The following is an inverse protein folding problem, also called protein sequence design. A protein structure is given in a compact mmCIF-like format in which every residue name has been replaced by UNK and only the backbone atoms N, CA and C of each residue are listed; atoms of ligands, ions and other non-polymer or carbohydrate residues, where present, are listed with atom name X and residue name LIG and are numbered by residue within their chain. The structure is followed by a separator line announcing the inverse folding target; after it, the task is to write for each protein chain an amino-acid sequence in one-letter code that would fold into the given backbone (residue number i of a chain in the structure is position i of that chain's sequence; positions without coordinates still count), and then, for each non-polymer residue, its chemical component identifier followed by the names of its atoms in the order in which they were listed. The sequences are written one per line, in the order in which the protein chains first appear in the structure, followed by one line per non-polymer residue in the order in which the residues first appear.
data_IF_489076128016
#
_entry.id   IF_489076128016
#
_cell.length_a   1.000
_cell.length_b   1.000
_cell.length_c   1.000
_cell.angle_alpha   90.00
_cell.angle_beta   90.00
_cell.angle_gamma   90.00
#
_symmetry.space_group_name_H-M   'P 1'
#
loop_
_entity.id
_entity.type
_entity.pdbx_description
1 polymer ?
#
# COMPACT_ATOMS: atom_id res chain seq x y z
N UNK A 1 -11.12 13.63 -13.85
CA UNK A 1 -10.82 15.30 -13.94
C UNK A 1 -10.67 16.22 -12.39
N UNK A 2 -11.80 15.77 -12.01
CA UNK A 2 -11.73 16.37 -10.52
C UNK A 2 -10.42 15.89 -9.26
N UNK A 3 -10.90 14.84 -9.11
CA UNK A 3 -9.35 14.29 -8.61
C UNK A 3 -7.99 14.80 -8.66
N UNK A 4 -7.91 15.00 -9.97
CA UNK A 4 -6.49 15.44 -10.70
C UNK A 4 -6.48 16.76 -10.31
N UNK A 5 -7.52 17.98 -10.69
CA UNK A 5 -8.02 19.32 -10.16
C UNK A 5 -7.43 19.22 -8.15
N UNK A 6 -8.37 18.67 -7.70
CA UNK A 6 -8.34 18.45 -6.15
C UNK A 6 -6.38 18.05 -5.36
N UNK A 7 -5.90 17.19 -6.14
CA UNK A 7 -4.71 16.89 -5.56
C UNK A 7 -3.42 18.35 -6.30
N UNK A 8 -3.90 18.67 -7.61
CA UNK A 8 -2.97 20.21 -8.17
C UNK A 8 -3.29 21.29 -7.23
N UNK A 9 -4.51 21.19 -6.65
CA UNK A 9 -4.75 22.27 -5.30
C UNK A 9 -3.70 22.22 -3.87
N UNK A 10 -3.76 20.64 -3.54
CA UNK A 10 -3.37 20.56 -2.85
C UNK A 10 -1.57 21.02 -2.61
N UNK A 11 -1.27 20.70 -4.02
CA UNK A 11 0.55 20.35 -4.11
C UNK A 11 0.80 21.18 -4.30
N UNK A 12 0.07 22.97 -4.86
CA UNK A 12 0.05 24.31 -4.94
C UNK A 12 -0.10 24.81 -3.57
N UNK A 13 -0.93 24.09 -2.38
CA UNK A 13 -0.79 24.92 -1.47
C UNK A 13 0.02 24.85 -0.36
N UNK A 14 0.62 23.32 -0.77
CA UNK A 14 1.95 22.86 0.13
C UNK A 14 2.98 22.50 -0.59
N UNK A 15 4.09 23.48 -1.70
CA UNK A 15 4.02 23.40 -2.35
C UNK A 15 6.45 22.97 -1.88
N UNK A 16 6.43 23.03 -1.05
CA UNK A 16 7.56 23.05 -0.52
C UNK A 16 7.34 21.16 0.05
N UNK A 17 6.54 20.67 0.18
CA UNK A 17 6.00 19.24 0.79
C UNK A 17 5.71 18.09 -0.41
N UNK A 18 6.50 17.24 -0.11
CA UNK A 18 6.46 16.43 -1.32
C UNK A 18 4.98 15.65 -0.86
N UNK A 19 3.76 15.62 -2.40
CA UNK A 19 2.90 15.31 -1.88
C UNK A 19 2.83 13.56 -2.37
N UNK A 20 2.42 12.66 -1.78
CA UNK A 20 2.41 10.76 -2.21
C UNK A 20 0.80 10.87 -2.38
N UNK A 21 0.37 10.03 -3.25
CA UNK A 21 -0.78 9.22 -3.67
C UNK A 21 -0.63 8.15 -3.38
N UNK A 22 -1.56 7.26 -1.72
CA UNK A 22 -2.01 6.10 -1.59
C UNK A 22 -2.54 4.83 -2.87
N UNK A 23 -2.38 3.84 -3.27
CA UNK A 23 -3.59 3.30 -3.50
C UNK A 23 -4.42 2.52 -2.35
N UNK A 24 -5.48 2.53 -2.67
CA UNK A 24 -6.64 2.51 -1.66
C UNK A 24 -6.91 0.71 -1.63
N UNK A 25 -7.54 -0.06 -0.01
CA UNK A 25 -7.90 -0.85 0.07
C UNK A 25 -9.49 -1.05 -0.49
N UNK A 26 -10.20 -2.57 -1.10
CA UNK A 26 -11.24 -2.12 -1.45
C UNK A 26 -12.10 -2.29 -0.10
N UNK A 27 -12.75 -1.03 0.24
CA UNK A 27 -14.01 -1.12 1.53
C UNK A 27 -15.47 -0.90 0.82
N UNK A 28 -16.51 -1.56 0.91
CA UNK A 28 -18.05 -1.24 0.53
C UNK A 28 -18.59 -0.18 1.80
N UNK A 29 -18.39 -0.15 2.86
CA UNK A 29 -18.30 0.46 4.17
C UNK A 29 -18.29 1.92 4.33
N UNK A 30 -19.61 2.53 4.49
CA UNK A 30 -19.44 4.25 4.71
C UNK A 30 -19.12 4.84 6.36
N UNK A 31 -18.38 5.70 6.86
CA UNK A 31 -18.31 6.57 5.55
C UNK A 31 -16.79 6.38 4.51
N UNK A 32 -16.01 5.17 4.85
CA UNK A 32 -15.00 5.23 4.21
C UNK A 32 -15.18 4.04 2.70
N UNK A 33 -16.41 3.88 2.46
CA UNK A 33 -16.42 3.65 0.71
C UNK A 33 -15.28 3.80 -0.39
N UNK A 34 -14.59 2.83 -0.47
CA UNK A 34 -14.17 3.39 -1.68
C UNK A 34 -14.53 3.23 -3.37
N UNK A 35 -14.70 3.58 -3.97
CA UNK A 35 -15.76 3.28 -5.14
C UNK A 35 -14.39 2.78 -6.29
N UNK A 36 -15.13 1.85 -6.82
CA UNK A 36 -14.21 0.59 -7.98
C UNK A 36 -12.97 1.10 -8.50
N UNK A 37 -13.51 2.63 -9.33
CA UNK A 37 -12.66 3.02 -10.48
C UNK A 37 -11.66 3.68 -9.26
N UNK A 38 -11.02 4.25 -8.63
CA UNK A 38 -10.56 4.60 -7.56
C UNK A 38 -9.50 3.20 -6.85
N UNK A 39 -9.53 1.83 -7.79
CA UNK A 39 -8.95 0.91 -6.99
C UNK A 39 -8.22 -0.05 -8.63
N UNK A 40 -8.81 0.55 -10.05
CA UNK A 40 -8.13 0.30 -11.03
C UNK A 40 -6.46 1.04 -10.85
N UNK A 41 -5.59 -0.16 -11.46
CA UNK A 41 -4.34 0.35 -11.92
C UNK A 41 -3.90 1.61 -12.56
N UNK A 42 -5.01 1.29 -13.76
CA UNK A 42 -4.56 2.22 -15.06
C UNK A 42 -5.04 4.13 -14.44
N UNK A 43 -6.36 4.07 -13.73
CA UNK A 43 -6.30 5.61 -13.13
C UNK A 43 -5.22 5.96 -11.99
N UNK A 44 -5.03 5.08 -11.21
CA UNK A 44 -3.82 5.18 -10.18
C UNK A 44 -3.06 5.81 -11.14
N UNK A 45 -2.50 4.93 -12.07
CA UNK A 45 -1.36 5.36 -13.21
C UNK A 45 -1.30 6.81 -13.66
N UNK A 46 -2.85 7.04 -14.17
CA UNK A 46 -2.98 8.14 -14.69
C UNK A 46 -2.78 9.03 -13.84
N UNK A 47 -3.42 9.32 -12.68
CA UNK A 47 -4.01 10.40 -11.82
C UNK A 47 -2.29 10.46 -11.29
N UNK A 48 -1.11 9.84 -10.93
CA UNK A 48 -0.33 10.03 -10.38
C UNK A 48 1.04 10.57 -11.78
N UNK A 49 0.39 10.73 -12.41
CA UNK A 49 1.36 10.81 -13.71
C UNK A 49 0.78 12.47 -14.02
N UNK A 50 -0.20 12.55 -14.34
CA UNK A 50 -1.01 13.66 -14.48
C UNK A 50 -0.71 15.00 -13.45
N UNK A 51 -0.66 14.45 -11.95
CA UNK A 51 -0.02 15.58 -11.33
C UNK A 51 1.38 15.66 -10.66
N UNK A 52 2.12 14.81 -11.43
CA UNK A 52 3.11 14.74 -11.21
C UNK A 52 3.64 14.42 -9.70
N UNK A 53 2.79 13.42 -9.24
CA UNK A 53 2.90 12.79 -8.14
C UNK A 53 3.73 12.01 -7.82
N UNK A 54 3.58 11.37 -6.65
CA UNK A 54 4.32 10.01 -6.62
C UNK A 54 3.58 8.97 -5.68
N UNK A 55 3.65 7.92 -5.85
CA UNK A 55 3.36 6.49 -5.43
C UNK A 55 3.69 6.38 -4.10
N UNK A 56 2.67 6.42 -3.24
CA UNK A 56 3.01 5.39 -1.94
C UNK A 56 1.95 4.34 -2.15
N UNK A 57 3.16 3.14 -2.39
CA UNK A 57 2.69 1.88 -2.46
C UNK A 57 2.33 1.21 -1.27
N UNK A 58 0.85 0.61 -0.99
CA UNK A 58 0.40 -0.18 0.17
C UNK A 58 0.41 -1.80 -0.88
N UNK A 59 1.25 -2.66 0.05
CA UNK A 59 1.61 -3.92 -0.86
C UNK A 59 -0.16 -4.72 -0.37
N UNK A 60 -0.58 -3.90 0.85
CA UNK A 60 -1.77 -4.80 1.68
C UNK A 60 -3.00 -4.57 0.62
N UNK A 61 -3.13 -2.87 0.68
CA UNK A 61 -4.07 -2.71 -0.34
C UNK A 61 -3.93 -3.34 -1.35
N UNK A 62 -3.02 -3.15 -2.31
CA UNK A 62 -3.03 -3.89 -3.44
C UNK A 62 -3.15 -5.01 -3.60
N UNK A 63 -3.00 -5.90 -2.77
CA UNK A 63 -3.48 -7.01 -2.83
C UNK A 63 -4.89 -7.58 -2.35
N UNK A 64 -5.39 -6.73 -0.94
CA UNK A 64 -7.11 -6.50 -1.55
C UNK A 64 -8.16 -6.20 -2.59
N UNK A 65 -7.17 -5.03 -3.06
CA UNK A 65 -7.79 -4.73 -4.20
C UNK A 65 -7.49 -5.72 -5.16
N UNK A 66 -6.16 -6.69 -5.63
CA UNK A 66 -6.36 -7.92 -6.77
C UNK A 66 -7.47 -9.06 -6.08
N UNK A 67 -7.75 -9.06 -4.85
CA UNK A 67 -9.07 -10.22 -3.99
C UNK A 67 -10.30 -9.70 -4.54
N UNK A 68 -10.47 -8.18 -4.73
CA UNK A 68 -12.01 -8.23 -5.03
C UNK A 68 -11.87 -7.91 -6.55
N UNK A 69 -10.66 -7.63 -7.44
CA UNK A 69 -11.31 -7.51 -8.81
C UNK A 69 -10.61 -9.31 -9.24
N UNK A 70 -10.47 -10.57 -8.28
CA UNK A 70 -10.60 -12.12 -9.02
C UNK A 70 -9.17 -11.84 -9.71
N UNK A 71 -8.07 -11.14 -9.40
CA UNK A 71 -6.95 -10.95 -10.45
C UNK A 71 -5.64 -11.71 -9.14
N UNK A 72 -4.54 -12.04 -9.78
CA UNK A 72 -3.50 -12.13 -9.03
C UNK A 72 -3.02 -11.05 -8.48
N UNK A 73 -2.47 -11.18 -7.38
CA UNK A 73 -1.66 -10.05 -6.24
C UNK A 73 -0.62 -9.42 -7.25
N UNK A 74 0.20 -10.00 -7.57
CA UNK A 74 1.53 -9.79 -8.37
C UNK A 74 1.28 -9.38 -9.75
N UNK A 75 0.09 -9.74 -10.44
CA UNK A 75 -0.43 -8.71 -11.84
C UNK A 75 -0.75 -7.46 -11.44
N UNK A 76 -1.76 -7.53 -10.46
CA UNK A 76 -2.29 -5.87 -10.25
C UNK A 76 -1.18 -5.25 -9.56
N UNK A 77 -0.20 -5.16 -8.83
CA UNK A 77 1.18 -4.58 -8.62
C UNK A 77 1.59 -4.19 -9.51
N UNK A 78 2.52 -5.15 -10.49
CA UNK A 78 2.72 -5.03 -12.02
C UNK A 78 2.24 -4.19 -12.51
N UNK A 79 0.70 -3.90 -12.30
CA UNK A 79 0.21 -2.86 -13.34
C UNK A 79 -0.12 -1.31 -12.24
N UNK A 80 0.48 -1.13 -11.42
CA UNK A 80 0.84 0.13 -10.55
C UNK A 80 2.39 0.53 -11.19
N UNK A 81 2.27 1.97 -11.10
CA UNK A 81 3.94 2.43 -11.57
C UNK A 81 4.49 2.51 -10.78
N UNK A 82 5.66 1.71 -10.38
CA UNK A 82 6.38 0.99 -9.60
C UNK A 82 7.39 2.04 -9.94
N UNK A 83 8.01 2.55 -11.04
CA UNK A 83 8.95 3.35 -11.22
C UNK A 83 8.75 5.16 -10.30
N UNK A 84 7.32 5.15 -9.88
CA UNK A 84 7.17 6.12 -9.25
C UNK A 84 7.16 6.39 -7.61
N UNK A 85 7.36 5.21 -7.07
CA UNK A 85 7.17 4.57 -5.74
C UNK A 85 8.49 5.80 -4.91
N UNK A 86 7.29 6.47 -3.93
CA UNK A 86 8.32 6.98 -3.04
C UNK A 86 8.68 6.36 -1.32
N UNK A 87 7.40 6.27 -1.09
CA UNK A 87 7.04 5.23 0.22
C UNK A 87 6.45 3.92 0.11
N UNK A 88 6.59 2.76 0.57
CA UNK A 88 6.06 1.55 0.87
C UNK A 88 5.30 1.40 2.05
N UNK A 89 3.99 0.96 2.16
CA UNK A 89 3.28 0.40 3.52
C UNK A 89 3.05 -1.10 3.20
N UNK A 90 3.18 -1.59 4.59
CA UNK A 90 3.05 -3.14 4.97
C UNK A 90 2.49 -3.25 5.76
N UNK A 91 1.82 -4.43 5.83
CA UNK A 91 0.59 -4.87 6.86
C UNK A 91 0.23 -5.93 7.11
N UNK A 92 -0.07 -6.90 7.54
CA UNK A 92 -1.09 -8.03 7.26
C UNK A 92 -2.16 -8.26 7.17
N UNK A 93 -3.08 -9.11 6.54
CA UNK A 93 -4.61 -9.06 5.79
C UNK A 93 -5.02 -9.97 6.95
N UNK A 94 -6.56 -10.24 7.39
CA UNK A 94 -7.44 -10.87 7.83
C UNK A 94 -8.84 -10.44 7.34
N UNK A 95 -9.45 -12.11 7.45
CA UNK A 95 -10.66 -12.27 6.32
C UNK A 95 -11.35 -11.88 7.77
N UNK A 96 -12.11 -11.08 7.49
CA UNK A 96 -13.55 -10.85 8.96
C UNK A 96 -14.69 -11.87 8.51
N UNK A 97 -15.56 -11.16 9.55
CA UNK A 97 -17.27 -12.64 9.82
C UNK A 97 -17.80 -11.75 8.46
N UNK A 98 -17.65 -11.12 8.07
CA UNK A 98 -18.65 -10.65 6.95
C UNK A 98 -17.83 -10.94 5.41
N UNK A 99 -16.94 -11.87 5.41
CA UNK A 99 -16.47 -11.92 4.11
C UNK A 99 -15.48 -10.98 3.35
N UNK A 100 -15.00 -9.68 4.42
CA UNK A 100 -14.53 -9.02 3.37
C UNK A 100 -13.19 -9.05 4.22
N UNK A 101 -11.76 -8.32 3.34
CA UNK A 101 -10.58 -8.35 4.07
C UNK A 101 -10.50 -6.90 4.85
N UNK A 102 -9.74 -7.03 5.83
CA UNK A 102 -8.80 -6.21 6.40
C UNK A 102 -7.10 -6.22 6.53
N UNK A 103 -7.09 -5.47 6.74
CA UNK A 103 -5.66 -4.66 6.90
C UNK A 103 -5.06 -4.45 8.61
N UNK A 104 -4.04 -4.04 8.61
CA UNK A 104 -3.29 -3.50 9.69
C UNK A 104 -3.09 -5.07 10.54
N UNK A 105 -3.15 -5.98 10.19
CA UNK A 105 -2.91 -7.56 11.19
C UNK A 105 -1.62 -7.90 11.01
N UNK A 106 -1.15 -8.94 11.69
CA UNK A 106 -0.02 -9.64 11.93
C UNK A 106 0.43 -10.33 10.16
N UNK A 107 1.79 -10.54 9.75
CA UNK A 107 2.30 -10.69 8.71
C UNK A 107 2.32 -11.79 8.56
N UNK A 108 1.55 -12.62 7.70
CA UNK A 108 1.30 -13.85 7.31
C UNK A 108 2.11 -14.60 6.21
N UNK A 109 2.77 -15.82 6.33
CA UNK A 109 3.55 -15.83 5.21
C UNK A 109 3.29 -15.75 3.58
N UNK A 110 1.90 -15.82 3.12
CA UNK A 110 1.47 -15.09 2.04
C UNK A 110 2.67 -13.46 1.72
N UNK A 111 1.92 -12.75 3.18
CA UNK A 111 2.44 -11.46 2.89
C UNK A 111 3.77 -11.09 2.73
N UNK A 112 4.51 -12.38 3.74
CA UNK A 112 5.78 -12.15 3.89
C UNK A 112 6.56 -12.57 1.98
N UNK A 113 5.86 -13.40 1.47
CA UNK A 113 6.04 -13.90 0.05
C UNK A 113 6.18 -12.62 -1.34
N UNK A 114 4.85 -12.49 -1.07
CA UNK A 114 4.45 -11.01 -1.80
C UNK A 114 5.58 -9.52 -1.30
N UNK A 115 5.87 -9.35 0.08
CA UNK A 115 6.62 -8.63 0.09
C UNK A 115 8.13 -8.52 -0.12
N UNK A 116 8.47 -9.71 -0.19
CA UNK A 116 9.83 -10.21 -1.00
C UNK A 116 9.61 -10.37 -2.86
N UNK A 117 8.66 -10.59 -2.83
CA UNK A 117 8.41 -10.30 -4.41
C UNK A 117 8.09 -9.02 -4.76
N UNK A 118 7.75 -8.03 -4.03
CA UNK A 118 7.98 -6.61 -4.14
C UNK A 118 9.52 -5.64 -4.65
N UNK A 119 10.16 -6.39 -3.08
CA UNK A 119 11.41 -6.02 -2.52
C UNK A 119 12.57 -6.65 -4.02
N UNK A 120 12.02 -7.46 -4.64
CA UNK A 120 13.01 -8.27 -5.71
C UNK A 120 13.17 -6.98 -7.00
N UNK A 121 11.81 -6.56 -7.28
CA UNK A 121 11.98 -6.09 -8.67
C UNK A 121 12.51 -4.66 -8.26
N UNK A 122 12.12 -4.31 -6.98
CA UNK A 122 13.25 -2.85 -6.32
C UNK A 122 14.63 -3.12 -6.57
N UNK A 123 14.89 -4.05 -5.77
CA UNK A 123 16.67 -4.81 -5.98
C UNK A 123 17.20 -4.99 -7.65
N UNK A 124 16.44 -5.23 -8.06
CA UNK A 124 16.56 -5.39 -9.51
C UNK A 124 16.38 -4.11 -10.26
N UNK A 125 16.29 -2.65 -9.84
CA UNK A 125 16.20 -1.68 -10.44
C UNK A 125 15.01 -1.93 -11.71
N UNK A 126 13.72 -2.60 -11.41
CA UNK A 126 12.86 -2.44 -12.27
C UNK A 126 11.81 -1.51 -11.96
N UNK A 127 11.77 -1.41 -10.20
CA UNK A 127 10.70 -0.44 -9.55
C UNK A 127 11.88 0.80 -9.00
N UNK A 128 11.44 1.80 -8.30
CA UNK A 128 12.16 2.71 -7.70
C UNK A 128 12.15 2.38 -6.24
N UNK A 129 13.31 2.47 -5.80
CA UNK A 129 14.08 2.67 -4.17
C UNK A 129 13.05 3.49 -3.56
N UNK A 130 12.05 3.16 -2.78
CA UNK A 130 11.62 3.84 -1.26
C UNK A 130 12.45 5.04 -0.48
N UNK A 131 11.95 5.89 -0.12
CA UNK A 131 12.70 6.64 0.45
C UNK A 131 12.26 6.01 2.12
N UNK A 132 11.12 5.55 2.41
CA UNK A 132 10.52 5.02 3.66
C UNK A 132 9.95 3.88 3.25
N UNK A 133 9.74 2.87 4.34
CA UNK A 133 8.89 1.79 4.02
C UNK A 133 8.54 1.20 6.19
N UNK A 134 7.18 1.54 6.06
CA UNK A 134 6.46 1.36 6.98
C UNK A 134 5.06 0.19 7.31
N UNK A 135 5.90 -0.78 8.62
CA UNK A 135 4.89 -1.43 9.33
C UNK A 135 4.32 -1.01 9.70
N UNK A 136 3.10 -1.01 9.03
CA UNK A 136 1.41 -0.94 9.97
C UNK A 136 0.76 -1.59 10.12
N UNK A 137 1.52 -2.09 11.77
CA UNK A 137 0.42 -2.82 12.48
C UNK A 137 -0.23 -2.26 13.49
N UNK A 138 -1.25 -3.09 13.58
CA UNK A 138 -2.08 -2.63 14.90
C UNK A 138 -3.26 -1.75 14.51
N UNK A 139 -4.72 -1.25 15.59
CA UNK A 139 -5.79 -0.21 15.75
C UNK A 139 -4.97 0.80 16.48
N UNK A 140 -5.31 2.16 16.21
CA UNK A 140 -4.98 2.88 16.88
C UNK A 140 -6.05 3.15 18.31
N UNK A 141 -7.04 2.47 18.22
CA UNK A 141 -8.17 2.23 19.23
C UNK A 141 -8.49 1.10 19.23
N UNK A 142 -9.09 0.89 20.64
CA UNK A 142 -9.22 -0.09 20.96
C UNK A 142 -11.19 -0.97 20.65
N UNK A 143 -11.36 -0.07 20.10
CA UNK A 143 -12.99 -0.26 19.39
C UNK A 143 -12.93 -1.03 17.57
N UNK A 144 -11.98 -0.83 17.13
CA UNK A 144 -11.73 -0.90 15.66
C UNK A 144 -11.19 -2.62 15.58
N UNK A 145 -11.41 -3.25 16.72
CA UNK A 145 -10.61 -4.59 16.62
C UNK A 145 -9.69 -5.06 15.96
N UNK A 146 -8.53 -4.36 15.57
CA UNK A 146 -7.45 -4.55 14.96
C UNK A 146 -6.54 -5.18 16.47
N UNK A 147 -5.26 -6.26 16.59
CA UNK A 147 -4.76 -6.33 17.38
C UNK A 147 -3.48 -5.77 17.70
N UNK A 148 -3.33 -4.86 18.70
CA UNK A 148 -1.71 -4.02 19.01
C UNK A 148 -0.84 -4.63 20.10
N UNK A 149 0.14 -5.66 19.80
CA UNK A 149 0.50 -6.80 20.00
C UNK A 149 2.16 -6.46 20.21
N UNK A 150 2.66 -6.49 21.18
CA UNK A 150 4.48 -5.79 20.93
C UNK A 150 5.53 -7.14 20.66
N UNK A 151 4.51 -8.29 21.20
CA UNK A 151 5.63 -9.63 20.30
C UNK A 151 5.48 -9.44 19.14
N UNK A 152 4.71 -9.60 18.38
CA UNK A 152 4.27 -9.20 16.71
C UNK A 152 4.91 -8.27 16.35
N UNK A 153 5.24 -6.98 16.86
CA UNK A 153 6.07 -5.82 16.39
C UNK A 153 7.59 -6.02 16.79
N UNK A 154 7.92 -6.86 17.84
CA UNK A 154 8.98 -7.04 17.96
C UNK A 154 9.58 -8.50 17.20
N UNK A 155 8.85 -9.05 16.92
CA UNK A 155 9.28 -10.28 15.86
C UNK A 155 9.37 -9.75 14.25
N UNK A 156 8.09 -8.93 13.56
CA UNK A 156 7.93 -8.75 12.58
C UNK A 156 8.74 -7.01 12.14
N UNK A 157 9.28 -6.26 13.33
CA UNK A 157 10.05 -4.92 12.74
C UNK A 157 11.70 -5.43 12.26
N UNK A 158 12.30 -6.04 12.78
CA UNK A 158 13.59 -6.95 12.46
C UNK A 158 13.53 -7.44 11.37
N UNK A 159 12.59 -8.31 11.03
CA UNK A 159 12.50 -9.44 9.85
C UNK A 159 12.64 -8.21 8.49
N UNK A 160 11.43 -7.27 8.68
CA UNK A 160 11.48 -5.90 7.73
C UNK A 160 12.78 -5.22 7.32
N UNK A 161 13.28 -4.56 8.72
CA UNK A 161 14.60 -3.99 8.48
C UNK A 161 15.49 -4.79 7.80
N UNK A 162 15.77 -5.90 8.17
CA UNK A 162 16.73 -7.41 7.02
C UNK A 162 16.20 -7.14 5.40
N UNK A 163 15.20 -7.22 5.33
CA UNK A 163 14.52 -7.29 4.05
C UNK A 163 14.60 -5.71 3.59
N UNK A 164 14.74 -4.60 3.90
CA UNK A 164 15.11 -3.86 3.20
C UNK A 164 16.45 -3.48 3.08
N UNK A 165 17.78 -3.94 3.86
CA UNK A 165 18.74 -4.06 3.89
C UNK A 165 18.78 -4.59 2.51
N UNK A 166 18.24 -5.96 2.62
CA UNK A 166 18.53 -6.76 1.48
C UNK A 166 17.97 -6.20 0.44
N UNK A 167 16.68 -5.04 -0.08
CA UNK A 167 16.54 -4.27 -1.14
C UNK A 167 17.51 -3.79 -1.24
N UNK A 168 18.06 -3.17 -0.34
CA UNK A 168 19.11 -1.75 -0.95
C UNK A 168 20.06 -2.29 -1.24
N UNK A 169 20.77 -3.55 -1.54
CA UNK A 169 22.35 -3.70 -1.36
C UNK A 169 22.18 -4.54 -3.03
#
# INVERSE_FOLDING_TARGET
EAIVRDIRHLMARFADLPIVLENLPYTPHQPYAVPRPALEPALIDEVVRTTSGKLLLDITHAAMAAKYFGVDERDYLAALPGELIHEIHISGTQLGEDGLWMDHYALRDEDWRLIEWVFDRIRRGEWRRPRVATLEYGGMNLTDGRPSDRATIAQEAPRLGEMIRWMSR
#
